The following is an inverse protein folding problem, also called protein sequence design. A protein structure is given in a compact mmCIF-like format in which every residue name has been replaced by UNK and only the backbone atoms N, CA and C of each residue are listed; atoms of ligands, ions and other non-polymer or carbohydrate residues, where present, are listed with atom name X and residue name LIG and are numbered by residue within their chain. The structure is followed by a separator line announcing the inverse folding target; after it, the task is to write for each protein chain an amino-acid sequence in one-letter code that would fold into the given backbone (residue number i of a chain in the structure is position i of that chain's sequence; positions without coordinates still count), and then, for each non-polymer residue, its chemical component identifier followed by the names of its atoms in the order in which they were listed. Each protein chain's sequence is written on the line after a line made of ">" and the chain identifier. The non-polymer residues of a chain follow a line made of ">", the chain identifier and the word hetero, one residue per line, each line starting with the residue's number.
data_IF_446775334384
#
_entry.id   IF_446775334384
#
_cell.length_a   1.000
_cell.length_b   1.000
_cell.length_c   1.000
_cell.angle_alpha   90.00
_cell.angle_beta   90.00
_cell.angle_gamma   90.00
#
_symmetry.space_group_name_H-M   'P 1'
#
loop_
_entity.id
_entity.type
_entity.pdbx_description
1 polymer ?
#
# COMPACT_ATOMS: atom_id res chain seq x y z
N UNK A 1 6.51 38.82 -24.25
CA UNK A 1 5.10 39.40 -24.08
C UNK A 1 5.07 41.00 -24.73
N UNK A 2 3.88 41.68 -25.68
CA UNK A 2 4.71 42.74 -25.86
C UNK A 2 4.14 43.39 -25.18
N UNK A 3 4.37 44.54 -24.61
CA UNK A 3 4.63 45.57 -22.88
C UNK A 3 3.28 46.13 -23.45
N UNK A 4 2.19 46.47 -22.04
CA UNK A 4 1.27 47.19 -22.12
C UNK A 4 1.67 48.90 -23.18
N UNK A 5 2.82 49.36 -22.59
CA UNK A 5 3.59 50.11 -23.85
C UNK A 5 3.17 50.12 -25.18
N UNK A 6 3.75 48.99 -25.70
CA UNK A 6 3.38 48.64 -27.54
C UNK A 6 2.07 48.65 -27.62
N UNK A 7 1.45 47.96 -27.35
CA UNK A 7 -0.23 48.30 -27.61
C UNK A 7 -0.93 49.58 -27.41
N UNK A 8 -0.27 50.55 -26.30
CA UNK A 8 -0.77 52.01 -26.25
C UNK A 8 0.19 52.76 -27.30
N UNK A 9 1.13 52.92 -27.51
CA UNK A 9 2.24 53.28 -28.84
C UNK A 9 1.50 52.64 -30.24
N UNK A 10 1.14 51.97 -30.70
CA UNK A 10 0.76 51.24 -31.29
C UNK A 10 -0.89 52.34 -31.56
N UNK A 11 -1.53 52.76 -30.67
CA UNK A 11 -2.56 52.81 -30.64
C UNK A 11 -2.87 54.60 -31.08
N UNK A 12 -1.53 55.24 -30.02
CA UNK A 12 -1.15 56.79 -30.48
C UNK A 12 -0.79 56.98 -31.75
N UNK A 13 0.14 56.27 -32.17
CA UNK A 13 0.55 55.81 -33.53
C UNK A 13 -1.23 56.71 -34.60
N UNK A 14 -1.68 55.14 -34.81
CA UNK A 14 -3.16 55.23 -35.13
C UNK A 14 -3.40 56.35 -35.26
N UNK A 15 -3.68 56.76 -33.84
CA UNK A 15 -4.51 58.38 -33.67
C UNK A 15 -3.97 59.50 -33.79
N UNK A 16 -2.51 59.52 -34.07
CA UNK A 16 -1.48 60.93 -34.29
C UNK A 16 -1.85 60.73 -36.24
N UNK A 17 -2.25 59.68 -36.89
CA UNK A 17 -2.11 59.50 -38.16
C UNK A 17 -3.75 59.61 -38.81
N UNK A 18 -4.72 59.09 -38.22
CA UNK A 18 -6.01 60.12 -38.01
C UNK A 18 -6.42 61.35 -38.01
N UNK A 19 -5.30 62.46 -37.63
CA UNK A 19 -5.60 63.53 -37.39
C UNK A 19 -4.82 64.52 -38.41
N UNK A 20 -4.16 63.43 -39.45
CA UNK A 20 -3.43 64.21 -40.64
C UNK A 20 -4.02 64.17 -41.91
N UNK A 21 -4.40 65.25 -42.18
CA UNK A 21 -4.60 65.87 -43.94
C UNK A 21 -4.59 65.02 -44.58
N UNK A 22 -5.12 63.77 -44.73
CA UNK A 22 -4.65 62.38 -45.97
C UNK A 22 -6.15 62.62 -47.03
N UNK A 23 -5.22 63.45 -47.93
CA UNK A 23 -6.07 64.13 -49.45
C UNK A 23 -6.00 62.51 -50.23
N UNK A 24 -5.47 61.26 -50.33
CA UNK A 24 -5.46 60.28 -50.37
C UNK A 24 -6.41 58.99 -50.18
N UNK A 25 -7.58 58.90 -50.85
CA UNK A 25 -8.45 57.56 -50.56
C UNK A 25 -7.93 56.45 -50.18
N UNK A 26 -6.39 55.94 -50.84
CA UNK A 26 -5.95 54.45 -50.38
C UNK A 26 -4.89 54.81 -49.47
N UNK A 27 -4.72 55.84 -48.92
CA UNK A 27 -3.89 55.76 -47.37
C UNK A 27 -4.91 55.80 -46.60
N UNK A 28 -6.53 56.62 -46.29
CA UNK A 28 -7.18 56.46 -45.59
C UNK A 28 -7.58 54.80 -45.53
N UNK A 29 -7.82 54.07 -46.28
CA UNK A 29 -7.94 52.50 -46.30
C UNK A 29 -6.93 52.01 -45.54
N UNK A 30 -5.72 52.56 -45.83
CA UNK A 30 -4.71 51.34 -45.29
C UNK A 30 -4.42 51.78 -43.43
N UNK A 31 -4.82 52.97 -43.14
CA UNK A 31 -5.22 53.21 -41.75
C UNK A 31 -6.24 53.01 -41.24
N UNK A 32 -7.49 52.78 -42.07
CA UNK A 32 -8.62 51.99 -41.48
C UNK A 32 -8.26 50.36 -41.02
N UNK A 33 -7.31 49.84 -42.00
CA UNK A 33 -7.39 48.23 -41.69
C UNK A 33 -6.16 48.16 -40.66
N UNK A 34 -5.34 49.14 -40.94
CA UNK A 34 -4.18 48.91 -39.63
C UNK A 34 -5.09 49.29 -38.25
N UNK A 35 -6.03 49.85 -38.36
CA UNK A 35 -6.77 50.21 -36.95
C UNK A 35 -7.85 48.84 -36.62
N UNK A 36 -8.39 48.38 -37.16
CA UNK A 36 -9.45 47.18 -37.22
C UNK A 36 -8.48 46.11 -36.81
N UNK A 37 -6.96 46.06 -37.35
CA UNK A 37 -6.22 45.35 -36.90
C UNK A 37 -5.61 45.47 -35.91
N UNK A 38 -5.17 46.77 -35.58
CA UNK A 38 -4.71 46.36 -33.63
C UNK A 38 -5.77 46.70 -32.71
N UNK A 39 -7.36 46.93 -33.04
CA UNK A 39 -8.49 46.66 -32.58
C UNK A 39 -8.70 45.27 -32.47
N UNK A 40 -8.73 44.64 -33.18
CA UNK A 40 -8.57 42.67 -33.48
C UNK A 40 -7.85 41.83 -32.15
N UNK A 41 -6.46 42.30 -32.49
CA UNK A 41 -5.23 42.19 -31.81
C UNK A 41 -5.12 42.34 -30.20
N UNK A 42 -6.17 43.91 -30.01
CA UNK A 42 -6.33 44.03 -28.51
C UNK A 42 -7.13 43.01 -28.00
N UNK A 43 -8.24 42.51 -28.66
CA UNK A 43 -9.43 41.95 -28.22
C UNK A 43 -8.53 40.29 -27.96
N UNK A 44 -7.57 39.80 -29.12
CA UNK A 44 -6.81 38.75 -28.88
C UNK A 44 -6.28 38.97 -27.90
N UNK A 45 -5.15 39.59 -27.25
CA UNK A 45 -4.81 39.50 -25.98
C UNK A 45 -5.40 39.45 -24.78
N UNK A 46 -6.54 40.28 -24.63
CA UNK A 46 -7.79 40.72 -23.79
C UNK A 46 -7.94 38.76 -23.24
N UNK A 47 -8.83 38.23 -24.50
CA UNK A 47 -8.84 37.09 -24.07
C UNK A 47 -7.43 35.98 -23.69
N UNK A 48 -6.57 36.13 -24.80
CA UNK A 48 -5.52 35.27 -23.72
C UNK A 48 -4.93 35.34 -22.38
N UNK A 49 -5.04 36.85 -22.20
CA UNK A 49 -4.69 37.05 -20.53
C UNK A 49 -5.50 36.85 -19.76
N UNK A 50 -7.48 36.67 -20.12
CA UNK A 50 -7.88 36.13 -19.51
C UNK A 50 -7.86 34.50 -19.41
N UNK A 51 -7.42 34.38 -20.22
CA UNK A 51 -7.62 32.69 -20.20
C UNK A 51 -6.48 31.93 -19.48
N UNK A 52 -5.13 32.46 -19.43
CA UNK A 52 -3.69 32.31 -18.89
C UNK A 52 -4.31 32.90 -17.43
N UNK A 53 -4.82 33.88 -17.06
CA UNK A 53 -5.51 34.39 -15.93
C UNK A 53 -6.78 33.02 -14.92
N UNK A 54 -7.46 32.27 -15.30
CA UNK A 54 -8.34 31.24 -15.31
C UNK A 54 -7.46 29.79 -15.30
N UNK A 55 -6.27 29.61 -16.37
CA UNK A 55 -5.55 28.07 -15.72
C UNK A 55 -4.65 28.67 -14.73
N UNK A 56 -4.43 29.48 -14.25
CA UNK A 56 -3.58 29.91 -13.22
C UNK A 56 -4.11 29.68 -11.92
N UNK A 57 -5.14 30.18 -12.23
CA UNK A 57 -6.37 29.80 -11.20
C UNK A 57 -6.71 28.72 -10.76
N UNK A 58 -6.72 27.79 -11.70
CA UNK A 58 -7.40 26.39 -11.39
C UNK A 58 -6.33 25.26 -10.96
N UNK A 59 -4.90 26.26 -12.26
CA UNK A 59 -3.66 25.27 -10.64
C UNK A 59 -3.70 25.43 -9.52
N UNK A 60 -3.99 26.99 -9.21
CA UNK A 60 -3.56 27.16 -7.80
C UNK A 60 -4.77 26.53 -6.59
N UNK A 61 -6.25 26.58 -7.56
CA UNK A 61 -6.70 26.36 -6.67
C UNK A 61 -6.80 24.62 -6.57
N UNK A 62 -6.11 23.67 -7.61
CA UNK A 62 -5.88 22.28 -7.78
C UNK A 62 -4.74 21.73 -6.65
N UNK A 63 -3.19 22.88 -6.58
CA UNK A 63 -2.27 22.50 -5.72
C UNK A 63 -3.16 22.73 -4.26
N UNK A 64 -3.92 23.77 -3.97
CA UNK A 64 -4.51 23.74 -2.52
C UNK A 64 -5.44 22.97 -2.25
N UNK A 65 -6.08 22.04 -3.04
CA UNK A 65 -7.22 20.67 -2.95
C UNK A 65 -5.87 19.37 -2.41
N UNK A 66 -5.05 19.58 -3.70
CA UNK A 66 -4.07 18.58 -3.21
C UNK A 66 -3.16 18.74 -1.91
N UNK A 67 -2.81 19.63 -1.90
CA UNK A 67 -1.91 19.93 -0.41
C UNK A 67 -3.07 19.71 0.89
N UNK A 68 -4.09 19.75 0.69
CA UNK A 68 -5.32 19.50 2.05
C UNK A 68 -5.64 18.05 1.79
N UNK A 69 -5.63 17.34 0.52
CA UNK A 69 -5.87 15.93 0.59
C UNK A 69 -4.47 15.16 1.19
N UNK A 70 -3.28 15.28 1.04
CA UNK A 70 -2.06 14.94 1.53
C UNK A 70 -1.85 15.49 2.81
N UNK A 71 -2.24 16.22 3.54
CA UNK A 71 -2.21 16.53 4.83
C UNK A 71 -3.19 16.27 5.40
N UNK A 72 -4.91 15.24 5.00
CA UNK A 72 -5.62 14.69 5.46
C UNK A 72 -5.09 13.22 5.72
N UNK A 73 -4.34 12.70 4.79
CA UNK A 73 -3.87 11.54 4.76
C UNK A 73 -3.07 11.50 6.28
N UNK A 74 -2.36 12.51 6.82
CA UNK A 74 -1.67 12.82 7.91
C UNK A 74 -0.53 11.32 7.83
N UNK A 75 0.45 11.75 7.54
CA UNK A 75 1.90 10.93 6.94
C UNK A 75 2.43 10.46 7.90
N UNK A 76 2.73 11.48 8.47
CA UNK A 76 3.51 11.54 9.83
C UNK A 76 3.04 10.90 11.42
N UNK A 77 1.95 11.07 11.17
CA UNK A 77 0.80 9.83 12.30
C UNK A 77 0.73 8.67 11.33
N UNK A 78 1.04 8.11 10.22
CA UNK A 78 1.16 6.95 9.86
C UNK A 78 2.95 6.41 10.02
N UNK A 79 3.79 7.03 9.50
CA UNK A 79 5.16 7.47 9.72
C UNK A 79 5.68 6.57 11.09
N UNK A 80 5.32 7.71 11.97
CA UNK A 80 5.71 7.49 13.25
C UNK A 80 4.80 7.01 14.78
N UNK A 81 3.92 6.68 14.38
CA UNK A 81 2.88 6.00 15.24
C UNK A 81 1.90 4.93 14.83
N UNK A 82 1.30 4.85 13.51
CA UNK A 82 0.32 4.03 13.14
C UNK A 82 1.17 2.90 12.65
N UNK A 83 1.86 2.38 11.80
CA UNK A 83 2.83 1.45 11.05
C UNK A 83 3.79 1.07 12.40
N UNK A 84 4.80 2.10 12.79
CA UNK A 84 5.45 1.28 13.66
C UNK A 84 4.86 0.31 15.01
N UNK A 85 2.96 0.71 15.81
CA UNK A 85 2.05 0.35 16.57
C UNK A 85 2.14 -1.08 15.68
N UNK A 86 1.28 -0.81 14.61
CA UNK A 86 1.04 -2.27 14.17
C UNK A 86 2.15 -3.25 14.00
N UNK A 87 3.58 -2.68 13.39
CA UNK A 87 4.90 -3.67 13.88
C UNK A 87 5.35 -4.16 15.34
N UNK A 88 4.65 -3.52 16.04
CA UNK A 88 5.09 -3.68 17.15
C UNK A 88 3.92 -5.09 17.94
N UNK A 89 2.69 -4.43 17.37
CA UNK A 89 1.66 -5.74 17.95
C UNK A 89 1.86 -6.74 17.40
N UNK A 90 2.52 -7.04 15.82
CA UNK A 90 2.93 -8.30 15.13
C UNK A 90 3.98 -8.73 16.13
N UNK A 91 5.13 -8.22 16.41
CA UNK A 91 6.00 -8.86 17.12
C UNK A 91 6.03 -9.44 18.51
N UNK A 92 4.81 -8.57 19.48
CA UNK A 92 4.46 -9.26 20.45
C UNK A 92 3.43 -10.51 20.27
N UNK A 93 3.32 -10.24 19.19
CA UNK A 93 1.83 -11.91 18.53
C UNK A 93 3.55 -13.08 18.61
N UNK A 94 4.44 -13.14 17.69
CA UNK A 94 5.34 -13.56 16.94
C UNK A 94 6.20 -14.34 19.06
N UNK A 95 6.14 -13.20 19.82
CA UNK A 95 7.03 -13.71 21.08
C UNK A 95 6.08 -14.14 21.68
N UNK A 96 4.97 -13.91 22.21
CA UNK A 96 3.79 -14.41 22.93
C UNK A 96 3.31 -16.24 22.69
N UNK A 97 3.34 -16.04 21.08
CA UNK A 97 3.24 -17.38 20.31
C UNK A 97 4.30 -18.01 20.61
N UNK A 98 5.64 -17.90 20.61
CA UNK A 98 6.84 -18.58 20.71
C UNK A 98 6.87 -19.02 22.51
N UNK A 99 6.40 -18.07 23.45
CA UNK A 99 6.29 -18.55 24.81
C UNK A 99 5.71 -19.49 25.00
N UNK A 100 4.44 -19.36 24.88
CA UNK A 100 3.28 -20.19 25.00
C UNK A 100 3.22 -21.53 24.06
N UNK A 101 3.71 -21.42 23.20
CA UNK A 101 4.11 -22.62 22.90
C UNK A 101 5.45 -23.46 23.42
N UNK A 102 6.36 -22.84 23.84
CA UNK A 102 7.26 -23.25 24.43
C UNK A 102 7.39 -23.68 25.50
N UNK A 103 6.24 -23.06 26.33
CA UNK A 103 5.12 -23.81 27.83
C UNK A 103 4.70 -25.16 27.54
N UNK A 104 3.96 -25.06 26.44
CA UNK A 104 2.53 -26.00 26.05
C UNK A 104 3.94 -27.75 25.71
N UNK A 105 5.35 -27.09 24.82
CA UNK A 105 6.25 -28.21 24.75
C UNK A 105 6.66 -28.69 26.36
N UNK A 106 7.17 -28.18 26.87
CA UNK A 106 7.88 -28.23 28.04
C UNK A 106 7.04 -28.88 29.37
N UNK A 107 5.47 -28.54 29.46
CA UNK A 107 4.33 -29.35 29.91
C UNK A 107 4.06 -30.99 29.38
N UNK A 108 4.04 -31.02 28.23
CA UNK A 108 4.28 -32.35 27.21
C UNK A 108 5.18 -32.87 27.86
N UNK A 109 6.68 -32.65 27.82
CA UNK A 109 7.77 -32.89 28.17
C UNK A 109 7.77 -33.85 29.65
N UNK A 110 7.31 -33.10 30.89
CA UNK A 110 7.00 -33.32 31.92
C UNK A 110 6.04 -34.52 32.18
N UNK A 111 4.88 -34.56 31.05
CA UNK A 111 3.89 -35.44 30.84
C UNK A 111 4.96 -36.87 30.72
N UNK A 112 5.47 -36.59 29.88
CA UNK A 112 6.07 -37.94 29.04
C UNK A 112 6.97 -38.73 29.91
N UNK A 113 7.60 -37.31 30.68
CA UNK A 113 8.54 -37.90 31.93
C UNK A 113 8.05 -38.74 32.90
N UNK A 114 6.82 -38.44 33.30
CA UNK A 114 6.08 -39.06 34.77
C UNK A 114 6.30 -40.57 34.85
N UNK A 115 6.40 -40.68 36.31
CA UNK A 115 6.41 -42.32 37.10
C UNK A 115 5.65 -42.43 36.59
N UNK A 116 4.81 -43.73 36.42
CA UNK A 116 3.94 -44.17 35.99
C UNK A 116 3.50 -45.62 36.70
N UNK A 117 4.11 -45.95 37.66
CA UNK A 117 4.29 -46.70 38.88
C UNK A 117 3.37 -46.58 39.82
N UNK A 118 2.53 -45.51 40.41
CA UNK A 118 1.29 -45.24 40.80
C UNK A 118 -0.09 -45.01 39.60
N UNK A 119 -1.13 -45.42 39.62
CA UNK A 119 -1.53 -45.10 38.95
C UNK A 119 -2.91 -43.45 38.84
N UNK A 120 -2.80 -43.69 40.35
CA UNK A 120 -3.89 -42.52 40.83
C UNK A 120 -2.93 -41.47 40.71
N UNK A 121 -1.51 -41.50 41.10
CA UNK A 121 -0.68 -40.36 41.78
C UNK A 121 -0.57 -39.76 39.89
N UNK A 122 0.08 -40.52 38.95
CA UNK A 122 0.24 -40.70 37.31
C UNK A 122 -1.10 -39.72 36.91
N UNK A 123 -2.49 -40.14 37.47
CA UNK A 123 -3.95 -39.52 36.80
C UNK A 123 -3.90 -37.89 37.59
N UNK A 124 -3.72 -37.90 38.69
CA UNK A 124 -3.72 -36.62 39.17
C UNK A 124 -2.61 -35.19 38.26
N UNK A 125 -1.28 -36.09 38.01
CA UNK A 125 -0.17 -35.16 37.88
C UNK A 125 -0.99 -34.79 36.47
N UNK A 126 -1.21 -35.89 35.55
CA UNK A 126 -1.26 -35.59 33.97
C UNK A 126 -3.05 -34.51 34.20
N UNK A 127 -3.57 -34.99 34.60
CA UNK A 127 -4.67 -33.90 35.32
C UNK A 127 -4.32 -32.33 35.55
N UNK A 128 -3.53 -32.34 36.15
CA UNK A 128 -2.69 -30.82 36.40
C UNK A 128 -1.96 -29.83 35.22
N UNK A 129 -1.18 -31.14 34.80
CA UNK A 129 -0.46 -30.76 33.54
C UNK A 129 -1.79 -30.38 32.29
N UNK A 130 -2.84 -31.25 31.80
CA UNK A 130 -3.27 -30.38 31.00
C UNK A 130 -4.30 -29.08 31.06
N UNK A 131 -3.96 -28.93 32.61
CA UNK A 131 -4.78 -27.54 33.03
C UNK A 131 -3.67 -26.40 32.67
N UNK A 132 -2.31 -26.81 32.77
CA UNK A 132 -1.37 -25.38 32.50
C UNK A 132 -1.35 -25.58 31.08
N UNK A 133 -1.57 -26.68 30.07
CA UNK A 133 -2.09 -26.21 28.70
C UNK A 133 -3.26 -25.62 28.24
N UNK A 134 -4.04 -26.13 29.18
CA UNK A 134 -5.23 -25.32 28.67
C UNK A 134 -5.22 -23.55 28.42
N UNK A 135 -4.58 -23.42 30.29
CA UNK A 135 -4.16 -21.79 30.70
C UNK A 135 -2.79 -21.25 29.44
N UNK A 136 -1.92 -22.29 29.34
CA UNK A 136 -1.10 -21.57 28.48
C UNK A 136 -1.66 -21.51 27.09
N UNK A 137 -2.88 -22.10 26.16
CA UNK A 137 -3.71 -21.54 25.59
C UNK A 137 -4.42 -20.89 24.81
N UNK A 138 -4.39 -19.54 26.37
CA UNK A 138 -5.49 -18.75 26.36
C UNK A 138 -4.39 -17.66 25.64
N UNK A 139 -3.22 -18.02 25.40
CA UNK A 139 -2.10 -16.75 24.41
C UNK A 139 -3.07 -16.60 23.06
N UNK A 140 -3.77 -17.56 22.38
CA UNK A 140 -4.99 -17.75 20.85
C UNK A 140 -5.53 -16.15 21.11
N UNK A 141 -6.49 -15.91 22.26
CA UNK A 141 -7.18 -14.73 22.78
C UNK A 141 -6.49 -13.53 22.73
N UNK A 142 -5.72 -13.22 23.32
CA UNK A 142 -4.30 -12.22 23.13
C UNK A 142 -3.46 -12.00 21.71
N UNK A 143 -3.74 -12.86 21.08
CA UNK A 143 -3.04 -12.77 19.71
C UNK A 143 -4.16 -12.75 18.30
N UNK A 144 -5.26 -12.97 19.01
CA UNK A 144 -6.45 -12.50 18.14
C UNK A 144 -6.72 -10.76 18.39
N UNK A 145 -6.83 -10.55 19.59
CA UNK A 145 -7.18 -8.88 20.03
C UNK A 145 -5.55 -8.02 19.13
N UNK A 146 -4.21 -8.38 19.63
CA UNK A 146 -3.23 -7.81 18.66
C UNK A 146 -3.58 -7.72 17.12
N UNK A 147 -4.10 -9.35 16.70
CA UNK A 147 -4.25 -9.27 15.06
C UNK A 147 -5.22 -8.32 14.45
N UNK A 148 -6.32 -8.48 15.40
CA UNK A 148 -7.34 -7.43 15.12
C UNK A 148 -7.18 -6.21 14.95
N UNK A 149 -6.17 -5.34 15.58
CA UNK A 149 -5.77 -4.18 16.14
C UNK A 149 -5.02 -3.59 14.79
N UNK A 150 -4.40 -4.42 14.59
CA UNK A 150 -3.26 -4.46 13.35
C UNK A 150 -4.49 -3.92 11.93
N UNK A 151 -5.32 -5.40 11.70
CA UNK A 151 -5.89 -5.09 11.06
C UNK A 151 -7.00 -3.82 10.75
N UNK A 152 -7.47 -3.51 11.65
CA UNK A 152 -8.46 -2.51 11.55
C UNK A 152 -7.58 -0.96 11.56
N UNK A 153 -6.31 -1.32 12.12
CA UNK A 153 -4.94 0.03 11.70
C UNK A 153 -4.69 0.09 10.02
N UNK A 154 -4.86 -0.61 9.47
CA UNK A 154 -4.45 -1.41 7.81
C UNK A 154 -5.70 -0.74 7.07
N UNK A 155 -7.00 -1.42 7.82
CA UNK A 155 -8.18 -0.92 7.04
C UNK A 155 -8.67 1.02 7.23
N UNK A 156 -8.07 1.36 8.45
CA UNK A 156 -8.06 2.76 8.10
C UNK A 156 -7.13 3.61 7.26
N UNK A 157 -6.22 2.80 7.23
CA UNK A 157 -4.89 3.34 6.44
C UNK A 157 -5.55 3.68 4.99
N UNK A 158 -5.76 2.09 4.27
CA UNK A 158 -6.46 1.72 3.21
C UNK A 158 -7.46 3.28 2.92
N UNK A 159 -8.39 3.30 3.71
CA UNK A 159 -9.32 4.02 3.36
C UNK A 159 -9.12 5.30 3.43
N UNK A 160 -7.68 5.96 3.55
CA UNK A 160 -7.42 7.05 3.41
C UNK A 160 -6.83 7.75 2.48
N UNK A 161 -6.08 6.07 1.87
CA UNK A 161 -5.55 5.94 0.58
C UNK A 161 -6.42 6.11 -0.31
N UNK A 162 -7.31 5.06 -0.63
CA UNK A 162 -8.97 5.22 -1.66
C UNK A 162 -9.10 6.84 -1.61
N UNK A 163 -9.61 7.27 -0.71
CA UNK A 163 -10.32 9.05 -1.04
C UNK A 163 -9.22 9.66 -1.35
N UNK A 164 -7.94 9.66 -1.39
CA UNK A 164 -7.03 10.18 -1.68
C UNK A 164 -6.50 10.06 -3.04
N UNK A 165 -6.32 8.91 -3.69
CA UNK A 165 -6.56 7.85 -4.83
C UNK A 165 -7.70 8.37 -5.84
N UNK A 166 -9.28 8.55 -5.02
CA UNK A 166 -10.27 9.11 -5.93
C UNK A 166 -9.91 10.41 -6.44
N UNK A 167 -9.81 11.26 -5.24
CA UNK A 167 -10.09 13.06 -5.68
C UNK A 167 -8.63 13.25 -6.51
N UNK A 168 -7.44 12.19 -6.34
CA UNK A 168 -6.18 12.38 -7.42
C UNK A 168 -6.48 12.43 -9.05
N UNK A 169 -7.59 11.57 -9.03
CA UNK A 169 -8.05 10.77 -10.51
C UNK A 169 -6.64 9.66 -10.78
N UNK A 170 -5.87 9.39 -9.50
CA UNK A 170 -5.12 8.53 -10.05
C UNK A 170 -5.35 6.86 -9.89
N UNK A 171 -4.92 6.39 -11.18
CA UNK A 171 -5.22 5.07 -11.49
C UNK A 171 -3.90 4.38 -11.04
N UNK A 172 -3.89 3.13 -10.96
CA UNK A 172 -2.70 2.20 -10.47
C UNK A 172 -2.00 2.09 -11.64
N UNK A 173 -0.83 2.57 -11.47
CA UNK A 173 0.31 2.05 -12.33
C UNK A 173 0.83 0.55 -12.82
N UNK A 174 0.24 0.01 -13.39
CA UNK A 174 0.87 -1.36 -13.93
C UNK A 174 2.38 -1.77 -13.05
N UNK A 175 2.31 -2.45 -12.09
CA UNK A 175 3.10 -3.61 -11.42
C UNK A 175 3.83 -3.76 -12.33
N UNK A 176 4.80 -3.59 -12.90
CA UNK A 176 6.17 -4.18 -13.38
C UNK A 176 6.65 -5.22 -12.31
N UNK A 177 6.67 -6.54 -12.30
CA UNK A 177 7.12 -7.32 -10.92
C UNK A 177 8.51 -7.55 -11.52
N UNK A 178 9.20 -6.92 -10.11
CA UNK A 178 10.42 -6.94 -9.87
C UNK A 178 11.04 -8.78 -9.98
N UNK A 179 12.23 -9.06 -10.27
CA UNK A 179 12.80 -10.18 -10.19
C UNK A 179 13.16 -10.58 -9.21
N UNK A 180 12.91 -9.50 -8.11
CA UNK A 180 12.87 -10.24 -6.87
C UNK A 180 11.42 -10.73 -6.23
N UNK A 181 10.34 -10.23 -6.89
CA UNK A 181 8.90 -10.78 -6.32
C UNK A 181 8.68 -12.02 -6.90
N UNK A 182 9.28 -11.79 -8.43
CA UNK A 182 9.06 -13.50 -8.86
C UNK A 182 9.72 -14.66 -8.29
N UNK A 183 11.05 -14.01 -7.67
CA UNK A 183 11.97 -15.17 -6.48
C UNK A 183 11.36 -15.67 -5.74
N UNK A 184 10.36 -14.45 -4.90
CA UNK A 184 9.49 -14.70 -3.78
C UNK A 184 8.62 -15.23 -3.52
N UNK A 185 7.69 -15.36 -4.85
CA UNK A 185 6.77 -16.21 -5.16
C UNK A 185 7.27 -17.80 -5.51
N UNK A 186 8.30 -17.53 -6.03
CA UNK A 186 8.64 -19.11 -6.76
C UNK A 186 9.16 -19.67 -5.32
N UNK A 187 9.98 -19.00 -4.33
CA UNK A 187 10.54 -19.29 -3.27
C UNK A 187 8.73 -20.18 -2.25
N UNK A 188 7.44 -19.38 -2.37
CA UNK A 188 6.99 -19.67 -1.46
C UNK A 188 5.79 -20.97 -1.89
N UNK A 189 6.27 -22.01 -2.68
CA UNK A 189 5.81 -23.11 -3.40
C UNK A 189 6.29 -24.44 -2.32
N UNK A 190 6.97 -23.65 -1.20
CA UNK A 190 7.66 -25.25 -0.14
C UNK A 190 7.07 -24.45 1.18
N UNK A 191 5.61 -24.16 1.43
CA UNK A 191 4.67 -23.73 2.76
C UNK A 191 3.65 -24.45 2.57
N UNK A 192 2.88 -25.13 3.43
CA UNK A 192 1.78 -25.80 3.58
C UNK A 192 0.14 -24.54 2.85
N UNK A 193 -0.05 -24.53 1.77
CA UNK A 193 -1.09 -23.80 1.01
C UNK A 193 -2.15 -23.52 1.92
N UNK A 194 -2.57 -21.99 1.94
CA UNK A 194 -3.66 -21.89 2.85
C UNK A 194 -4.95 -22.00 1.57
N UNK A 195 -5.54 -23.29 1.45
CA UNK A 195 -6.62 -23.16 1.20
C UNK A 195 -6.10 -24.43 -0.56
N UNK A 196 -4.88 -24.19 -0.45
CA UNK A 196 -4.31 -25.40 -1.40
C UNK A 196 -4.88 -26.84 -1.61
N UNK A 197 -5.00 -27.54 -2.51
CA UNK A 197 -5.36 -29.17 -2.20
C UNK A 197 -4.55 -29.65 -1.22
N UNK A 198 -4.98 -29.95 -0.08
CA UNK A 198 -4.78 -31.00 0.41
C UNK A 198 -3.54 -31.99 0.05
N UNK A 199 -2.00 -31.92 -0.11
CA UNK A 199 -1.13 -33.21 -0.53
C UNK A 199 -2.11 -34.55 0.06
N UNK A 200 -2.82 -35.37 -0.83
CA UNK A 200 -3.62 -36.48 -0.34
C UNK A 200 -2.90 -37.26 0.38
N UNK A 201 -2.91 -37.91 1.30
CA UNK A 201 -1.94 -38.64 2.10
C UNK A 201 -1.38 -40.00 1.00
N UNK A 202 -1.99 -40.58 -0.08
CA UNK A 202 -2.16 -41.49 -1.26
C UNK A 202 -0.80 -40.74 -1.85
N UNK A 203 -1.09 -40.00 -2.41
CA UNK A 203 0.12 -38.99 -3.20
C UNK A 203 1.91 -39.00 -2.37
N UNK A 204 1.59 -38.69 -1.04
CA UNK A 204 2.85 -38.93 -0.13
C UNK A 204 2.94 -40.10 0.12
N UNK A 205 2.54 -40.85 0.21
CA UNK A 205 2.69 -42.51 0.39
C UNK A 205 3.04 -43.08 -1.12
N UNK A 206 2.22 -42.56 -2.42
CA UNK A 206 3.19 -42.89 -3.78
C UNK A 206 4.92 -42.40 -3.30
N UNK A 207 5.08 -41.20 -2.96
CA UNK A 207 6.36 -40.82 -3.30
C UNK A 207 7.46 -41.26 -1.93
N UNK A 208 7.02 -41.72 -0.96
CA UNK A 208 7.84 -42.59 -0.31
C UNK A 208 7.85 -44.16 -0.28
N UNK A 209 6.58 -44.09 -1.02
CA UNK A 209 6.12 -46.07 -1.50
C UNK A 209 7.21 -47.06 -2.07
N UNK A 210 8.03 -45.43 -2.87
CA UNK A 210 8.59 -46.17 -4.52
C UNK A 210 10.20 -46.63 -4.05
N UNK A 211 10.66 -46.31 -3.34
CA UNK A 211 12.00 -46.48 -2.67
C UNK A 211 12.14 -47.20 -1.25
N UNK A 212 10.59 -48.00 -0.60
CA UNK A 212 10.72 -48.65 0.21
C UNK A 212 11.23 -50.21 0.12
N UNK A 213 11.63 -50.71 -0.54
CA UNK A 213 12.13 -52.67 -0.27
C UNK A 213 11.21 -52.13 1.11
N UNK A 214 10.73 -52.86 1.46
CA UNK A 214 10.07 -53.61 2.78
C UNK A 214 11.48 -53.63 3.43
N UNK A 215 12.55 -53.08 4.44
CA UNK A 215 12.87 -53.37 5.30
C UNK A 215 11.85 -54.53 5.99
N UNK A 216 12.89 -55.68 6.05
CA UNK A 216 12.09 -56.90 6.81
C UNK A 216 12.61 -56.64 8.48
N UNK A 217 11.59 -56.97 9.20
CA UNK A 217 12.12 -56.47 10.43
C UNK A 217 13.74 -56.93 11.16
N UNK A 218 14.02 -58.11 10.48
CA UNK A 218 15.12 -58.55 10.54
C UNK A 218 16.13 -57.69 9.80
N UNK A 219 16.06 -56.63 9.05
CA UNK A 219 17.24 -55.67 8.54
C UNK A 219 17.32 -55.06 9.59
N UNK A 220 16.53 -54.19 10.40
CA UNK A 220 16.51 -53.21 11.32
C UNK A 220 16.98 -53.56 12.61
N UNK A 221 16.34 -55.05 12.70
CA UNK A 221 17.69 -55.61 14.03
C UNK A 221 19.03 -55.78 13.74
N UNK A 222 19.70 -56.29 12.62
CA UNK A 222 20.76 -56.29 12.36
C UNK A 222 21.90 -55.00 12.13
N UNK A 223 21.21 -53.91 12.25
CA UNK A 223 21.69 -52.58 12.41
C UNK A 223 22.30 -51.78 13.94
N UNK A 224 21.84 -52.96 14.81
CA UNK A 224 22.32 -52.69 16.47
C UNK A 224 22.27 -53.72 17.07
N UNK A 225 23.10 -54.42 16.97
CA UNK A 225 23.86 -55.59 16.89
C UNK A 225 25.64 -55.34 16.68
#
# INVERSE_FOLDING_TARGET
>A
MPSPEVATKVRDAITALKGADLKDPRLGEVLNLASQMSEAMQMFFSSIDRSLFDEMRYISSYIQRTRLEISNLRPNDLSEDRIPGAGAELHAVVQHTAEATNLIMAVAEDVMAADTSDPAAYQAFVSDKMMEIFEACTFQDITGQRIRKVVDTLTHIEQRLERFASVMGVEDAELEETLEDKRKRENLLNGPALNGPEVAQDDIDALFGTEGASMDQSDLDALFD
#
